data_IF_065596049944
#
_entry.id   IF_065596049944
#
_cell.length_a   1.000
_cell.length_b   1.000
_cell.length_c   1.000
_cell.angle_alpha   90.00
_cell.angle_beta   90.00
_cell.angle_gamma   90.00
#
_symmetry.space_group_name_H-M   'P 1'
#
loop_
_entity.id
_entity.type
_entity.pdbx_description
1 polymer ?
#
# COMPACT_ATOMS: atom_id res chain seq x y z
N UNK A 1 -12.44 -0.80 25.52
CA UNK A 1 -13.00 0.00 24.11
C UNK A 1 -12.53 -0.63 23.38
N UNK A 2 -13.55 -0.48 22.26
CA UNK A 2 -13.38 -1.18 20.91
C UNK A 2 -11.91 -0.14 20.04
N UNK A 3 -10.87 -0.78 19.88
CA UNK A 3 -10.07 -0.17 19.38
C UNK A 3 -10.89 -0.24 17.32
N UNK A 4 -11.38 0.97 16.91
CA UNK A 4 -11.42 0.81 15.53
C UNK A 4 -9.89 0.33 14.57
N UNK A 5 -10.72 -0.45 13.90
CA UNK A 5 -9.61 -1.12 12.79
C UNK A 5 -9.59 -0.63 11.67
N UNK A 6 -9.18 0.20 10.62
CA UNK A 6 -9.45 0.94 8.98
C UNK A 6 -8.17 -0.16 8.32
N UNK A 7 -8.71 -0.80 7.22
CA UNK A 7 -8.96 -1.34 6.27
C UNK A 7 -7.74 -0.60 5.66
N UNK A 8 -7.11 -0.32 5.23
CA UNK A 8 -6.21 0.04 4.05
C UNK A 8 -4.85 -0.35 3.23
N UNK A 9 -5.03 0.15 2.41
CA UNK A 9 -3.21 -0.38 1.44
C UNK A 9 -2.83 0.75 1.35
N UNK A 10 -1.17 0.03 1.86
CA UNK A 10 -0.06 0.71 1.94
C UNK A 10 0.72 -0.04 1.01
N UNK A 11 1.29 1.87 -0.27
CA UNK A 11 2.32 1.45 -1.49
C UNK A 11 3.26 1.94 -0.78
N UNK A 12 4.28 0.95 -1.18
CA UNK A 12 5.97 1.42 -0.78
C UNK A 12 6.87 1.14 -1.68
N UNK A 13 8.15 1.59 -1.21
CA UNK A 13 9.33 0.57 -1.91
C UNK A 13 10.56 0.38 -1.12
N UNK A 14 10.97 -0.23 -0.86
CA UNK A 14 11.99 -0.73 -0.78
C UNK A 14 13.29 0.08 -0.54
N UNK A 15 14.70 -0.18 0.38
CA UNK A 15 15.23 0.92 0.22
C UNK A 15 16.35 0.37 -0.68
N UNK A 16 16.14 -0.64 -0.95
CA UNK A 16 17.59 -1.56 -1.49
C UNK A 16 17.04 -1.73 -3.45
N UNK A 17 15.41 -1.76 -3.76
CA UNK A 17 15.03 -2.03 -4.71
C UNK A 17 14.33 -1.17 -5.63
N UNK A 18 14.46 -1.08 -6.47
CA UNK A 18 13.24 0.24 -7.65
C UNK A 18 12.49 -0.75 -8.05
N UNK A 19 11.86 -1.03 -7.25
CA UNK A 19 10.36 -1.82 -7.37
C UNK A 19 9.41 -1.37 -6.30
N UNK A 20 8.54 -1.17 -6.85
CA UNK A 20 6.98 -0.86 -6.41
C UNK A 20 5.84 -2.09 -5.52
N UNK A 21 5.83 -1.72 -3.92
CA UNK A 21 5.56 -2.43 -3.69
C UNK A 21 4.14 -2.26 -3.19
N UNK A 22 2.42 -3.27 -2.91
CA UNK A 22 1.73 -2.89 -1.91
C UNK A 22 1.63 -4.08 -1.07
N UNK A 23 0.72 -3.37 0.36
CA UNK A 23 0.03 -4.53 1.38
C UNK A 23 -0.87 -3.43 1.84
N UNK A 24 -2.02 -4.67 1.51
CA UNK A 24 -3.50 -4.76 2.08
C UNK A 24 -3.53 -4.90 3.38
N UNK A 25 -3.79 -4.24 4.93
CA UNK A 25 -3.60 -4.82 6.13
C UNK A 25 -4.59 -3.49 6.81
N UNK A 26 -4.79 -4.14 8.13
CA UNK A 26 -5.48 -3.62 9.05
C UNK A 26 -5.54 -2.73 9.99
N UNK A 27 -4.74 -1.16 10.37
CA UNK A 27 -4.45 -0.66 11.47
C UNK A 27 -5.27 -0.35 12.14
N UNK A 28 -4.65 -0.13 13.83
CA UNK A 28 -5.50 0.54 14.73
C UNK A 28 -5.71 1.77 14.48
N UNK A 29 -6.67 2.55 15.01
CA UNK A 29 -7.22 3.69 14.96
C UNK A 29 -7.19 4.26 16.44
N UNK A 30 -6.75 5.32 16.78
CA UNK A 30 -7.05 6.12 17.97
C UNK A 30 -8.42 6.34 18.31
N UNK A 31 -8.12 6.94 19.67
CA UNK A 31 -9.17 7.43 19.54
C UNK A 31 -10.13 9.05 19.09
N UNK A 32 -9.20 9.69 18.71
CA UNK A 32 -9.20 10.78 17.52
C UNK A 32 -9.57 10.71 15.99
N UNK A 33 -9.35 9.14 15.69
CA UNK A 33 -9.47 8.81 14.12
C UNK A 33 -8.38 8.45 13.54
N UNK A 34 -7.20 9.20 14.32
CA UNK A 34 -5.55 8.51 13.76
C UNK A 34 -5.24 7.18 13.13
N UNK A 35 -5.19 6.92 12.35
CA UNK A 35 -4.25 6.21 12.05
C UNK A 35 -3.08 6.09 12.01
N UNK A 36 -2.03 4.80 13.10
CA UNK A 36 -0.86 4.65 13.24
C UNK A 36 -0.64 3.59 11.83
N UNK A 37 0.63 3.76 11.60
CA UNK A 37 1.75 2.76 10.99
C UNK A 37 2.60 2.50 11.76
N UNK A 38 2.50 1.32 12.12
CA UNK A 38 3.66 0.58 12.77
C UNK A 38 5.31 1.18 12.69
N UNK A 39 6.11 1.34 13.21
CA UNK A 39 7.69 1.83 13.14
C UNK A 39 8.21 0.37 12.41
N UNK A 40 7.77 -0.61 12.97
CA UNK A 40 8.38 -1.82 12.56
C UNK A 40 7.68 -2.44 11.06
N UNK A 41 6.52 -1.74 10.61
CA UNK A 41 6.33 -1.80 9.02
C UNK A 41 6.94 -0.86 8.33
N UNK A 42 7.39 0.35 8.41
CA UNK A 42 7.97 1.54 8.16
C UNK A 42 9.43 1.30 7.72
N UNK A 43 9.86 0.61 8.46
CA UNK A 43 11.54 0.26 8.36
C UNK A 43 12.05 -0.20 7.50
N UNK A 44 12.95 0.40 6.44
CA UNK A 44 13.54 -0.21 5.57
C UNK A 44 12.79 -0.14 3.72
N UNK A 45 11.23 0.66 4.20
CA UNK A 45 10.20 1.17 3.33
C UNK A 45 10.43 2.53 3.34
N UNK A 46 9.94 2.88 2.33
CA UNK A 46 9.68 4.51 1.95
C UNK A 46 7.80 4.51 1.41
N UNK A 47 7.17 4.97 2.61
CA UNK A 47 5.55 4.80 2.24
C UNK A 47 5.70 5.88 1.20
N UNK A 48 4.89 5.58 0.35
CA UNK A 48 4.53 5.88 -0.93
C UNK A 48 3.15 6.45 -1.33
N UNK A 49 2.03 5.93 -0.42
CA UNK A 49 1.21 6.04 -0.90
C UNK A 49 0.00 5.58 -0.08
N UNK A 50 -0.69 5.98 1.20
CA UNK A 50 -2.10 4.94 1.49
C UNK A 50 -3.47 5.22 1.23
N UNK A 51 -3.77 4.20 1.07
CA UNK A 51 -5.38 4.02 0.33
C UNK A 51 -6.15 3.15 1.23
N UNK A 52 -7.48 3.94 1.61
CA UNK A 52 -8.20 3.30 2.52
C UNK A 52 -9.16 2.16 1.31
N UNK A 53 -9.07 1.20 2.46
CA UNK A 53 -9.56 -0.36 1.68
C UNK A 53 -9.06 -0.91 1.03
N UNK A 54 -9.30 -2.47 0.09
CA UNK A 54 -8.69 -2.42 -0.87
C UNK A 54 -8.33 -1.78 -2.39
N UNK A 55 -7.31 -1.85 -2.77
CA UNK A 55 -7.08 -0.64 -4.06
C UNK A 55 -6.80 -1.69 -5.53
N UNK A 56 -7.50 -1.60 -6.73
CA UNK A 56 -7.13 -2.48 -7.91
C UNK A 56 -6.59 -1.51 -8.67
N UNK A 57 -5.12 -1.56 -8.42
CA UNK A 57 -4.03 -1.17 -9.30
C UNK A 57 -3.89 -1.93 -10.69
N UNK A 58 -3.99 -1.30 -11.51
CA UNK A 58 -4.20 -1.32 -13.08
C UNK A 58 -2.76 -1.63 -13.99
N UNK A 59 -2.12 -0.56 -13.76
CA UNK A 59 -0.40 -0.32 -13.94
C UNK A 59 -0.03 0.21 -12.46
N UNK A 60 1.67 -0.11 -12.49
CA UNK A 60 2.56 -0.02 -11.54
C UNK A 60 3.65 0.56 -12.11
N UNK A 61 4.53 1.45 -11.54
CA UNK A 61 6.01 1.96 -12.07
C UNK A 61 6.33 0.88 -12.26
N UNK A 62 7.02 0.48 -13.41
CA UNK A 62 8.13 -0.26 -13.93
C UNK A 62 7.29 -1.64 -14.43
N UNK A 63 5.78 -1.68 -14.61
CA UNK A 63 5.77 -2.96 -15.04
C UNK A 63 4.91 -2.02 -16.94
N UNK A 64 5.70 -3.27 -17.30
CA UNK A 64 5.68 -2.85 -18.94
C UNK A 64 4.03 -2.91 -19.25
N UNK A 65 3.33 -2.23 -19.66
CA UNK A 65 2.05 -2.15 -20.12
C UNK A 65 1.53 -3.59 -20.48
N UNK A 66 0.91 -4.23 -20.59
CA UNK A 66 0.05 -5.14 -20.47
C UNK A 66 0.36 -5.18 -21.87
N UNK A 67 0.85 -6.57 -22.83
CA UNK A 67 0.99 -6.01 -24.19
C UNK A 67 -0.59 -6.58 -24.75
N UNK A 68 -1.46 -5.83 -24.74
CA UNK A 68 -2.54 -5.79 -25.62
C UNK A 68 -2.90 -4.97 -26.57
N UNK A 69 -1.74 -5.51 -28.04
CA UNK A 69 -2.52 -5.64 -29.24
C UNK A 69 -2.05 -6.68 -30.01
N UNK A 70 -2.37 -7.73 -29.81
CA UNK A 70 -2.13 -9.01 -30.48
C UNK A 70 -3.68 -9.32 -30.91
N UNK A 71 -4.66 -8.04 -31.56
CA UNK A 71 -5.46 -8.58 -32.08
C UNK A 71 -5.18 -9.34 -33.59
N UNK A 72 -4.80 -10.61 -33.75
CA UNK A 72 -4.65 -11.62 -35.29
C UNK A 72 -5.76 -12.48 -34.92
#
# INVERSE_FOLDING_TARGET
MCEAKRKVTVIYCCDNELAMYRKTQSFNINAYGDMIIPQEFKRGKTIVAVCEGDIDVINSVGDKLVNEYWHQ
#
